data_IF_943386075635
#
_entry.id   IF_943386075635
#
_cell.length_a   1.000
_cell.length_b   1.000
_cell.length_c   1.000
_cell.angle_alpha   90.00
_cell.angle_beta   90.00
_cell.angle_gamma   90.00
#
_symmetry.space_group_name_H-M   'P 1'
#
loop_
_entity.id
_entity.type
_entity.pdbx_description
1 polymer ?
#
# COMPACT_ATOMS: atom_id res chain seq x y z
N UNK A 1 -12.42 -6.99 -2.64
CA UNK A 1 -11.70 -7.36 -1.19
C UNK A 1 -12.41 -6.38 -0.16
N UNK A 2 -12.66 -6.83 1.12
CA UNK A 2 -13.11 -5.71 2.11
C UNK A 2 -11.73 -4.76 2.25
N UNK A 3 -12.53 -3.41 2.77
CA UNK A 3 -11.00 -2.17 3.04
C UNK A 3 -10.89 -3.21 4.56
N UNK A 4 -9.01 -2.95 4.62
CA UNK A 4 -8.24 -3.23 5.89
C UNK A 4 -7.11 -3.83 5.75
N UNK A 5 -6.38 -4.28 6.78
CA UNK A 5 -4.54 -4.54 6.65
C UNK A 5 -5.08 -6.31 6.61
N UNK A 6 -4.10 -6.66 5.59
CA UNK A 6 -3.94 -7.63 5.56
C UNK A 6 -2.60 -8.50 5.77
N UNK A 7 -2.50 -9.64 6.32
CA UNK A 7 -1.65 -10.06 6.55
C UNK A 7 -0.85 -11.26 5.47
N UNK A 8 0.29 -10.46 4.71
CA UNK A 8 0.53 -11.32 3.32
C UNK A 8 2.19 -12.33 4.22
N UNK A 9 2.10 -13.31 4.45
CA UNK A 9 3.61 -14.09 4.43
C UNK A 9 3.64 -13.86 6.30
N UNK A 10 2.68 -13.69 7.10
CA UNK A 10 3.03 -13.02 8.34
C UNK A 10 4.34 -12.10 9.10
N UNK A 11 4.11 -11.07 8.02
CA UNK A 11 4.89 -9.82 8.53
C UNK A 11 4.91 -9.25 10.30
N UNK A 12 5.98 -8.77 10.40
CA UNK A 12 6.47 -8.67 12.10
C UNK A 12 6.27 -6.83 12.11
N UNK A 13 6.95 -6.05 13.12
CA UNK A 13 7.11 -4.79 13.16
C UNK A 13 8.47 -4.12 12.47
N UNK A 14 8.95 -4.78 11.95
CA UNK A 14 9.76 -4.82 10.46
C UNK A 14 9.66 -4.57 9.05
N UNK A 15 8.34 -5.31 9.19
CA UNK A 15 8.25 -6.06 7.65
C UNK A 15 7.35 -4.35 6.85
N UNK A 16 7.70 -4.71 4.92
CA UNK A 16 7.23 -3.12 4.38
C UNK A 16 5.53 -3.12 4.97
N UNK A 17 5.13 -2.24 4.28
CA UNK A 17 3.66 -1.50 4.75
C UNK A 17 3.57 -0.94 3.67
N UNK A 18 2.66 -1.54 2.29
CA UNK A 18 2.07 -1.08 1.11
C UNK A 18 0.63 -1.28 0.78
N UNK A 19 -0.03 0.10 0.18
CA UNK A 19 -1.33 -0.04 -0.12
C UNK A 19 -1.83 -0.05 -1.71
N UNK A 20 -2.69 -0.72 -1.75
CA UNK A 20 -3.54 -0.78 -2.60
C UNK A 20 -4.90 -0.76 -2.57
N UNK A 21 -6.42 -0.71 -3.96
CA UNK A 21 -7.25 -0.46 -4.21
C UNK A 21 -7.99 -2.17 -3.65
N UNK A 22 -9.38 -2.03 -3.58
CA UNK A 22 -10.23 -3.12 -2.79
C UNK A 22 -10.74 -3.70 -4.09
N UNK A 23 -10.05 -3.47 -5.54
CA UNK A 23 -10.85 -4.39 -6.44
C UNK A 23 -9.90 -5.86 -6.24
N UNK A 24 -10.85 -6.59 -6.29
CA UNK A 24 -10.77 -7.89 -5.92
C UNK A 24 -9.56 -8.42 -7.36
N UNK A 25 -9.42 -8.52 -8.37
CA UNK A 25 -8.12 -8.92 -9.09
C UNK A 25 -6.71 -8.00 -8.98
N UNK A 26 -7.00 -6.61 -8.69
CA UNK A 26 -6.17 -5.85 -7.95
C UNK A 26 -5.52 -6.74 -6.91
N UNK A 27 -6.35 -6.67 -5.98
CA UNK A 27 -5.75 -7.45 -4.58
C UNK A 27 -5.22 -8.64 -4.81
N UNK A 28 -5.44 -9.57 -5.87
CA UNK A 28 -5.02 -10.58 -5.71
C UNK A 28 -3.62 -10.78 -6.74
N UNK A 29 -3.56 -10.20 -7.60
CA UNK A 29 -2.07 -9.71 -8.08
C UNK A 29 -1.04 -9.39 -7.66
N UNK A 30 -1.68 -8.34 -6.73
CA UNK A 30 -0.67 -7.46 -5.36
C UNK A 30 -0.25 -8.58 -4.33
N UNK A 31 -1.64 -9.52 -3.76
CA UNK A 31 -1.07 -10.09 -2.73
C UNK A 31 0.36 -11.33 -3.41
N UNK A 32 -0.38 -11.91 -3.97
CA UNK A 32 0.41 -12.79 -4.89
C UNK A 32 1.78 -12.49 -5.55
N UNK A 33 1.66 -11.74 -5.69
CA UNK A 33 3.36 -11.01 -5.92
C UNK A 33 3.63 -10.61 -4.73
N UNK A 34 3.02 -9.90 -3.70
CA UNK A 34 4.13 -9.76 -2.28
C UNK A 34 4.22 -11.84 -1.99
N UNK A 35 3.60 -12.85 -2.47
CA UNK A 35 3.79 -14.31 -1.60
C UNK A 35 4.78 -14.80 -2.17
N UNK A 36 5.09 -14.37 -3.49
CA UNK A 36 6.16 -14.54 -4.41
C UNK A 36 7.34 -13.63 -4.62
N UNK A 37 6.84 -12.90 -3.20
CA UNK A 37 8.48 -12.11 -3.07
C UNK A 37 9.10 -12.98 -1.48
N UNK A 38 8.28 -13.91 -1.34
CA UNK A 38 8.88 -14.43 0.15
C UNK A 38 9.08 -13.12 1.10
N UNK A 39 8.72 -11.85 1.08
CA UNK A 39 8.88 -10.77 2.00
C UNK A 39 7.92 -10.82 2.61
N UNK A 40 7.53 -11.18 4.07
CA UNK A 40 6.01 -10.84 4.70
C UNK A 40 6.21 -9.71 4.32
N UNK A 41 4.68 -9.48 4.27
CA UNK A 41 4.04 -7.63 4.50
C UNK A 41 2.69 -7.59 4.92
N UNK A 42 2.52 -6.24 5.28
CA UNK A 42 1.16 -5.72 5.97
C UNK A 42 1.22 -5.08 4.56
N UNK A 43 -0.05 -5.62 3.68
CA UNK A 43 -0.91 -5.10 2.86
C UNK A 43 -2.21 -4.14 2.93
N UNK A 44 -2.65 -3.04 3.20
CA UNK A 44 -3.41 -2.13 3.24
C UNK A 44 -4.37 -2.33 2.15
N UNK A 45 -5.78 -2.31 2.08
CA UNK A 45 -6.80 -2.43 1.21
C UNK A 45 -7.77 -1.32 1.51
N UNK A 46 -7.32 -0.56 0.75
CA UNK A 46 -8.73 0.92 0.71
C UNK A 46 -9.82 0.37 0.01
N UNK A 47 -11.00 0.60 0.19
CA UNK A 47 -11.97 0.94 -0.17
C UNK A 47 -11.84 1.81 -1.15
N UNK A 48 -12.86 1.44 -2.67
CA UNK A 48 -11.94 2.48 -3.91
C UNK A 48 -13.94 1.99 -4.58
N UNK A 49 -14.60 1.68 -3.94
CA UNK A 49 -15.68 0.75 -4.09
C UNK A 49 -15.40 -0.59 -5.66
N UNK A 50 -14.49 -0.93 -5.10
CA UNK A 50 -13.93 -1.91 -6.35
C UNK A 50 -13.70 -1.65 -7.46
N UNK A 51 -13.25 -0.53 -7.56
CA UNK A 51 -12.17 0.50 -8.74
C UNK A 51 -10.81 0.18 -8.57
N UNK A 52 -10.22 -0.47 -9.86
CA UNK A 52 -8.66 -0.46 -9.83
C UNK A 52 -7.99 0.87 -9.20
N UNK A 53 -6.75 0.56 -9.28
CA UNK A 53 -5.71 1.71 -8.25
C UNK A 53 -6.08 2.79 -9.67
N UNK A 54 -5.31 2.82 -10.82
CA UNK A 54 -6.09 3.84 -12.19
C UNK A 54 -7.20 4.25 -11.78
N UNK A 55 -7.94 3.56 -11.98
CA UNK A 55 -10.05 4.20 -12.25
C UNK A 55 -10.06 5.13 -10.86
N UNK A 56 -9.70 5.06 -9.35
CA UNK A 56 -10.27 4.96 -8.39
C UNK A 56 -9.26 6.71 -8.35
N UNK A 57 -7.86 6.49 -8.51
CA UNK A 57 -7.30 7.78 -8.98
C UNK A 57 -8.02 8.84 -9.72
N UNK A 58 -8.27 8.35 -10.86
CA UNK A 58 -8.94 9.21 -12.09
C UNK A 58 -10.32 9.50 -11.36
N UNK A 59 -11.04 8.56 -10.92
CA UNK A 59 -13.00 8.96 -9.87
C UNK A 59 -12.16 9.63 -8.04
N UNK A 60 -10.98 10.42 -8.17
CA UNK A 60 -10.55 11.15 -6.81
C UNK A 60 -11.03 9.86 -5.56
N UNK A 61 -11.23 8.85 -5.83
CA UNK A 61 -11.43 7.76 -4.51
C UNK A 61 -9.98 7.26 -3.79
N UNK A 62 -9.08 7.41 -4.68
CA UNK A 62 -7.42 6.71 -4.47
C UNK A 62 -6.43 7.91 -4.46
N UNK A 63 -6.53 8.99 -3.60
CA UNK A 63 -5.49 10.13 -3.72
C UNK A 63 -5.32 10.08 -1.97
N UNK A 64 -4.86 11.76 -1.91
CA UNK A 64 -4.01 11.94 -0.30
C UNK A 64 -4.63 11.93 0.33
N UNK A 65 -6.36 12.75 0.11
CA UNK A 65 -7.29 12.86 1.22
C UNK A 65 -7.87 11.78 1.41
N UNK A 66 -7.74 10.27 1.11
CA UNK A 66 -8.64 9.38 1.04
C UNK A 66 -7.94 8.35 1.85
N UNK A 67 -6.60 7.94 1.41
CA UNK A 67 -5.34 7.43 1.91
C UNK A 67 -4.93 7.49 2.81
N UNK A 68 -4.76 8.86 3.45
CA UNK A 68 -4.01 9.43 4.79
C UNK A 68 -5.30 9.43 6.01
N UNK A 69 -6.19 9.30 5.54
CA UNK A 69 -7.16 9.27 7.02
C UNK A 69 -7.38 7.79 6.87
N UNK A 70 -7.53 6.53 6.15
CA UNK A 70 -7.39 6.07 6.28
C UNK A 70 -6.20 5.21 6.97
N UNK A 71 -5.00 5.21 6.43
CA UNK A 71 -3.72 4.78 7.26
C UNK A 71 -3.59 5.43 8.78
N UNK A 72 -4.05 6.13 9.04
CA UNK A 72 -4.31 7.19 10.47
C UNK A 72 -5.30 5.86 11.21
N UNK A 73 -6.52 5.78 10.59
CA UNK A 73 -7.13 4.83 11.25
C UNK A 73 -7.29 3.49 11.01
N UNK A 74 -6.28 2.88 10.54
CA UNK A 74 -6.56 1.35 10.37
C UNK A 74 -5.69 0.81 11.57
N UNK A 75 -5.06 1.49 12.58
CA UNK A 75 -4.52 0.76 13.40
C UNK A 75 -2.61 0.23 12.91
N UNK A 76 -2.59 0.30 11.58
CA UNK A 76 -1.02 -0.32 11.06
C UNK A 76 0.11 0.35 12.19
N UNK A 77 -0.21 1.79 12.96
CA UNK A 77 0.80 2.53 13.18
C UNK A 77 1.51 1.91 14.34
N UNK A 78 0.39 0.82 14.94
CA UNK A 78 0.68 -0.28 16.55
C UNK A 78 1.23 -1.44 15.95
N UNK A 79 1.24 -1.67 14.74
CA UNK A 79 2.05 -3.10 13.90
C UNK A 79 3.40 -2.65 13.70
N UNK A 80 3.88 -1.71 13.17
CA UNK A 80 5.36 -1.60 12.86
C UNK A 80 5.54 -0.56 13.62
N UNK A 81 7.01 -0.52 13.57
CA UNK A 81 8.37 -0.06 14.52
C UNK A 81 8.64 1.39 13.70
N UNK A 82 8.48 1.43 12.06
CA UNK A 82 9.10 2.03 11.16
C UNK A 82 7.06 3.12 10.69
N UNK A 83 7.66 4.53 9.89
CA UNK A 83 6.53 5.08 9.69
C UNK A 83 7.10 4.76 7.37
N UNK A 84 7.29 4.07 6.90
CA UNK A 84 6.95 4.07 5.59
C UNK A 84 6.09 3.29 5.02
N UNK A 85 5.24 4.15 4.24
CA UNK A 85 4.12 3.48 3.41
C UNK A 85 4.61 3.34 1.81
N UNK A 86 4.65 2.52 1.09
CA UNK A 86 4.55 2.01 -0.04
C UNK A 86 3.32 2.32 -0.92
N UNK A 87 3.73 3.15 -1.70
CA UNK A 87 2.48 3.33 -2.67
C UNK A 87 2.55 2.69 -3.68
N UNK A 88 1.77 2.45 -5.11
CA UNK A 88 1.63 1.74 -6.05
C UNK A 88 1.98 3.12 -7.29
N UNK A 89 3.40 2.62 -7.65
CA UNK A 89 4.18 3.51 -8.53
C UNK A 89 3.06 4.62 -9.69
N UNK A 90 1.79 4.08 -9.83
CA UNK A 90 0.68 5.31 -10.54
C UNK A 90 0.68 6.12 -9.74
N UNK A 91 0.48 6.24 -8.71
CA UNK A 91 0.30 7.45 -7.46
C UNK A 91 1.88 7.96 -7.09
N UNK A 92 2.83 8.05 -7.44
CA UNK A 92 3.54 8.93 -7.59
C UNK A 92 3.29 11.01 -7.21
N UNK A 93 2.20 11.20 -7.82
CA UNK A 93 2.24 12.55 -8.07
C UNK A 93 1.44 13.03 -6.57
N UNK A 94 0.68 11.57 -6.07
CA UNK A 94 0.11 11.82 -4.89
C UNK A 94 1.22 12.24 -3.28
N UNK A 95 2.39 11.59 -3.74
CA UNK A 95 3.42 11.62 -2.74
C UNK A 95 3.35 12.54 -1.75
N UNK A 96 3.79 13.79 -2.60
CA UNK A 96 3.45 15.37 -1.64
C UNK A 96 2.81 15.40 -0.63
N UNK A 97 1.02 15.30 -1.51
CA UNK A 97 -0.59 15.05 -0.08
C UNK A 97 -0.27 14.45 0.87
N UNK A 98 0.21 13.04 0.42
CA UNK A 98 0.59 12.10 1.67
C UNK A 98 1.29 12.21 2.42
N UNK A 99 2.64 12.96 2.25
CA UNK A 99 3.60 13.57 3.52
C UNK A 99 2.83 14.55 4.02
N UNK A 100 1.85 15.70 3.83
CA UNK A 100 0.86 16.47 4.11
C UNK A 100 0.49 15.87 4.92
N UNK A 101 -0.59 14.72 4.86
CA UNK A 101 -1.71 14.14 5.45
C UNK A 101 -0.75 13.28 6.39
N UNK A 102 0.38 12.58 6.26
CA UNK A 102 0.91 11.72 6.99
C UNK A 102 2.54 12.54 7.30
N UNK A 103 2.52 13.46 7.95
CA UNK A 103 3.74 13.96 8.42
C UNK A 103 4.92 13.55 8.82
N UNK A 104 4.58 12.01 9.62
CA UNK A 104 5.46 11.39 10.29
C UNK A 104 5.82 9.76 9.27
N UNK A 105 5.28 9.96 8.32
CA UNK A 105 5.40 9.02 7.43
C UNK A 105 6.05 9.17 6.17
N UNK A 106 7.58 8.50 5.88
CA UNK A 106 7.84 8.70 4.34
C UNK A 106 6.96 7.38 3.32
N UNK A 107 6.73 7.95 2.24
CA UNK A 107 6.32 8.01 1.38
C UNK A 107 6.85 7.07 0.59
N UNK A 108 6.94 6.12 0.39
CA UNK A 108 7.80 5.51 -1.02
C UNK A 108 7.10 4.83 -2.09
N UNK A 109 7.46 5.59 -3.53
CA UNK A 109 7.17 5.01 -4.66
C UNK A 109 7.48 3.88 -4.87
N UNK A 110 6.66 2.52 -5.35
CA UNK A 110 6.88 1.34 -5.39
C UNK A 110 6.49 1.02 -7.25
N UNK A 111 6.80 -0.17 -7.45
CA UNK A 111 6.55 -0.54 -8.94
C UNK A 111 5.01 -0.08 -9.86
N UNK A 112 5.25 0.33 -10.58
CA UNK A 112 3.63 0.29 -11.55
C UNK A 112 3.27 -1.06 -11.95
N UNK A 113 4.08 -1.68 -11.84
CA UNK A 113 3.69 -3.28 -12.35
C UNK A 113 3.51 -4.12 -11.48
N UNK A 114 2.84 -5.05 -11.05
CA UNK A 114 3.01 -5.98 -10.26
C UNK A 114 4.44 -7.45 -10.13
N UNK A 115 4.47 -7.18 -11.45
CA UNK A 115 5.61 -8.28 -11.75
C UNK A 115 6.80 -7.29 -10.91
N UNK A 116 6.96 -6.37 -10.99
CA UNK A 116 8.26 -5.75 -10.43
C UNK A 116 7.89 -5.88 -8.62
N UNK A 117 7.03 -6.12 -8.22
CA UNK A 117 7.17 -6.06 -6.67
C UNK A 117 8.38 -7.00 -5.96
N UNK A 118 8.44 -7.87 -6.46
CA UNK A 118 8.98 -8.81 -5.73
C UNK A 118 10.29 -8.32 -5.75
N UNK A 119 11.32 -7.79 -6.87
CA UNK A 119 12.46 -7.88 -6.73
C UNK A 119 12.63 -6.20 -6.04
N UNK A 120 11.59 -5.42 -6.01
CA UNK A 120 11.56 -3.80 -4.95
C UNK A 120 11.54 -4.92 -3.79
N UNK A 121 10.68 -5.36 -2.97
CA UNK A 121 10.39 -5.74 -2.01
C UNK A 121 11.65 -6.50 -1.38
N UNK A 122 12.25 -7.26 -2.08
CA UNK A 122 13.90 -8.02 -1.75
C UNK A 122 14.67 -6.53 -1.75
N UNK A 123 14.54 -5.89 -1.94
CA UNK A 123 15.74 -4.63 -2.13
C UNK A 123 15.13 -3.72 -0.84
N UNK A 124 14.42 -3.92 -0.56
CA UNK A 124 13.38 -2.73 0.45
C UNK A 124 14.19 -2.82 1.90
N UNK A 125 14.32 -1.74 2.05
CA UNK A 125 15.11 -1.99 3.47
C UNK A 125 14.47 -1.27 4.61
N UNK A 126 14.00 -1.48 5.78
CA UNK A 126 13.36 -0.89 6.99
C UNK A 126 14.46 1.17 7.50
#
# INVERSE_FOLDING_TARGET
TTQGIYEIGGPDENSPVAITSNFSLTYFIISGEIENSRVPTWLLVQDTEGLSVMTAWAAGKFVADAIGPFVKKSGIADKVKHRKLIIPGFLASESGGLEEELPDWEIQVGPREGAHIPAYLKAWKV
#
